data_IF_728986415450
#
_entry.id   IF_728986415450
#
_cell.length_a   1.000
_cell.length_b   1.000
_cell.length_c   1.000
_cell.angle_alpha   90.00
_cell.angle_beta   90.00
_cell.angle_gamma   90.00
#
_symmetry.space_group_name_H-M   'P 1'
#
loop_
_entity.id
_entity.type
_entity.pdbx_description
1 polymer ?
#
# COMPACT_ATOMS: atom_id res chain seq x y z
N UNK A 1 33.13 -48.85 59.15
CA UNK A 1 33.68 -49.83 58.11
C UNK A 1 34.01 -48.58 56.55
N UNK A 2 35.07 -48.33 56.59
CA UNK A 2 36.38 -48.66 55.84
C UNK A 2 36.81 -48.37 54.82
N UNK A 3 38.29 -47.95 54.27
CA UNK A 3 38.16 -46.74 53.23
C UNK A 3 39.15 -47.67 52.32
N UNK A 4 39.89 -46.35 51.49
CA UNK A 4 41.13 -46.24 51.30
C UNK A 4 40.96 -46.02 49.69
N UNK A 5 41.92 -45.44 48.80
CA UNK A 5 42.77 -44.57 49.21
C UNK A 5 43.38 -45.25 47.15
N UNK A 6 43.68 -44.43 46.60
CA UNK A 6 45.60 -43.77 45.88
C UNK A 6 45.20 -43.05 44.44
N UNK A 7 45.50 -41.94 44.57
CA UNK A 7 46.44 -41.00 44.89
C UNK A 7 47.64 -41.58 43.48
N UNK A 8 48.17 -40.38 43.58
CA UNK A 8 49.74 -39.60 42.74
C UNK A 8 48.96 -39.54 40.76
N UNK A 9 49.42 -38.47 40.30
CA UNK A 9 50.83 -37.62 41.03
C UNK A 9 50.71 -35.75 39.99
N UNK A 10 51.17 -35.10 40.49
CA UNK A 10 52.05 -34.15 40.11
C UNK A 10 51.97 -33.51 38.76
N UNK A 11 51.99 -31.95 38.27
CA UNK A 11 53.03 -30.86 39.18
C UNK A 11 52.10 -29.71 38.21
N UNK A 12 52.82 -28.73 38.28
CA UNK A 12 52.30 -27.20 38.23
C UNK A 12 53.95 -26.86 37.17
N UNK A 13 53.67 -25.65 36.47
CA UNK A 13 53.40 -24.47 36.56
C UNK A 13 53.14 -23.45 35.49
N UNK A 14 52.35 -22.38 35.28
CA UNK A 14 52.30 -20.93 35.00
C UNK A 14 53.49 -21.09 33.26
N UNK A 15 52.43 -20.59 32.59
CA UNK A 15 53.25 -19.67 31.67
C UNK A 15 52.41 -18.59 31.12
N UNK A 16 52.93 -17.57 30.78
CA UNK A 16 52.21 -15.54 30.34
C UNK A 16 52.27 -15.53 28.76
N UNK A 17 51.01 -15.16 28.26
CA UNK A 17 51.55 -14.27 26.76
C UNK A 17 50.35 -13.18 26.39
N UNK A 18 50.33 -12.21 26.79
CA UNK A 18 50.84 -10.75 26.36
C UNK A 18 50.42 -11.06 24.81
N UNK A 19 49.18 -9.74 24.17
CA UNK A 19 49.28 -8.95 23.55
C UNK A 19 49.37 -8.96 22.62
N UNK A 20 48.42 -8.75 21.30
CA UNK A 20 48.50 -7.62 20.84
C UNK A 20 47.15 -7.36 19.59
N UNK A 21 46.79 -6.19 19.28
CA UNK A 21 45.49 -5.44 18.81
C UNK A 21 45.36 -6.22 16.89
N UNK A 22 44.30 -6.47 16.07
CA UNK A 22 43.97 -5.97 15.06
C UNK A 22 41.90 -5.35 14.76
N UNK A 23 42.74 -4.42 13.85
CA UNK A 23 41.83 -3.65 13.09
C UNK A 23 40.83 -3.93 12.49
N UNK A 24 39.77 -3.68 12.40
CA UNK A 24 38.28 -3.29 11.52
C UNK A 24 37.39 -4.11 10.84
N UNK A 25 36.28 -3.70 11.30
CA UNK A 25 35.86 -2.90 9.90
C UNK A 25 34.21 -2.53 10.14
N UNK A 26 33.74 -1.55 9.51
CA UNK A 26 32.69 -0.96 9.64
C UNK A 26 31.18 -1.73 8.89
N UNK A 27 30.25 -2.34 9.33
CA UNK A 27 28.97 -3.51 9.45
C UNK A 27 27.88 -2.63 9.33
N UNK A 28 27.33 -1.64 8.48
CA UNK A 28 26.04 -1.20 8.54
C UNK A 28 24.82 -1.98 8.74
N UNK A 29 24.69 -2.82 9.62
CA UNK A 29 23.60 -3.08 10.17
C UNK A 29 22.06 -2.42 9.53
N UNK A 30 21.48 -2.66 8.64
CA UNK A 30 20.01 -2.25 8.04
C UNK A 30 19.34 -2.65 9.05
N UNK A 31 18.89 -2.16 10.17
CA UNK A 31 17.57 -2.67 10.82
C UNK A 31 16.19 -2.03 9.58
N UNK A 32 15.75 -3.02 8.97
CA UNK A 32 14.22 -3.15 8.29
C UNK A 32 13.35 -2.72 9.18
N UNK A 33 13.62 -1.35 8.86
CA UNK A 33 12.04 -0.88 9.68
C UNK A 33 10.97 -1.48 8.47
N UNK A 34 10.71 -2.61 9.28
CA UNK A 34 8.83 -2.93 9.02
C UNK A 34 8.08 -1.78 9.54
N UNK A 35 7.86 -0.84 8.97
CA UNK A 35 6.13 0.53 9.29
C UNK A 35 5.21 -0.73 9.06
N UNK A 36 4.79 -0.68 10.19
CA UNK A 36 3.13 -1.15 10.54
C UNK A 36 2.36 -0.35 9.19
N UNK A 37 1.88 -1.19 8.10
CA UNK A 37 0.45 -0.45 7.13
C UNK A 37 -0.59 0.34 8.44
N UNK A 38 -0.36 1.39 9.19
CA UNK A 38 -1.60 1.86 8.96
C UNK A 38 -2.54 1.98 8.45
N UNK A 39 -3.38 2.31 8.96
CA UNK A 39 -4.76 2.36 8.55
C UNK A 39 -4.71 4.10 7.50
N UNK A 40 -4.72 3.59 6.47
CA UNK A 40 -4.43 4.54 5.20
C UNK A 40 -5.05 5.66 5.47
N UNK A 41 -4.85 6.79 5.96
CA UNK A 41 -4.95 7.84 5.46
C UNK A 41 -5.46 8.35 3.60
N UNK A 42 -6.59 8.09 3.23
CA UNK A 42 -6.77 8.33 1.65
C UNK A 42 -5.94 9.34 0.79
N UNK A 43 -5.51 8.66 -0.52
CA UNK A 43 -4.69 9.65 -1.03
C UNK A 43 -5.32 9.52 -2.68
N UNK A 44 -5.14 10.45 -3.44
CA UNK A 44 -5.42 11.25 -4.87
C UNK A 44 -4.89 11.20 -5.53
N UNK A 45 -5.04 10.69 -6.79
CA UNK A 45 -4.74 11.45 -8.23
C UNK A 45 -4.83 11.99 -8.99
N UNK A 46 -4.06 13.16 -9.80
CA UNK A 46 -4.09 14.41 -10.70
C UNK A 46 -5.75 13.87 -11.91
N UNK A 47 -5.98 12.64 -12.00
CA UNK A 47 -7.24 11.76 -12.61
C UNK A 47 -8.42 11.50 -11.34
N UNK A 48 -8.16 12.08 -10.24
CA UNK A 48 -9.34 12.44 -9.40
C UNK A 48 -10.04 10.87 -8.91
N UNK A 49 -9.21 10.35 -8.91
CA UNK A 49 -9.47 8.53 -7.97
C UNK A 49 -8.79 8.78 -6.74
N UNK A 50 -8.90 7.93 -6.26
CA UNK A 50 -8.25 7.80 -4.65
C UNK A 50 -8.14 6.23 -3.93
N UNK A 51 -7.36 6.20 -3.29
CA UNK A 51 -7.04 4.79 -2.66
C UNK A 51 -6.96 5.38 -1.14
N UNK A 52 -7.55 4.43 -0.72
CA UNK A 52 -7.10 4.01 0.80
C UNK A 52 -6.28 2.57 1.26
N UNK A 53 -5.17 2.07 1.97
CA UNK A 53 -4.76 0.91 2.08
C UNK A 53 -4.53 0.68 3.74
N UNK A 54 -5.36 -0.33 3.33
CA UNK A 54 -5.29 -1.23 5.10
C UNK A 54 -4.39 -2.26 4.98
N UNK A 55 -3.66 -2.74 5.77
CA UNK A 55 -2.70 -4.20 5.58
C UNK A 55 -2.29 -4.40 4.64
N UNK A 56 -2.02 -3.77 3.59
CA UNK A 56 -1.56 -3.91 2.13
C UNK A 56 -3.00 -4.42 0.90
N UNK A 57 -3.72 -3.77 1.16
CA UNK A 57 -5.12 -3.78 0.86
C UNK A 57 -5.46 -2.47 0.59
N UNK A 58 -5.10 -2.01 -0.87
CA UNK A 58 -5.51 -0.74 -1.17
C UNK A 58 -7.27 -0.91 -2.04
N UNK A 59 -8.18 -0.22 -1.06
CA UNK A 59 -9.49 0.69 -2.12
C UNK A 59 -9.28 1.45 -2.83
N UNK A 60 -9.76 1.07 -3.79
CA UNK A 60 -10.03 2.65 -4.89
C UNK A 60 -11.70 3.05 -5.23
N UNK A 61 -11.31 4.47 -5.56
CA UNK A 61 -12.60 4.87 -6.14
C UNK A 61 -12.47 5.86 -6.80
N UNK A 62 -13.39 6.70 -6.87
CA UNK A 62 -13.46 8.49 -7.86
C UNK A 62 -13.88 9.32 -6.68
N UNK A 63 -13.28 10.65 -7.05
CA UNK A 63 -13.37 11.74 -6.05
C UNK A 63 -14.87 12.24 -6.22
N UNK A 64 -15.25 12.53 -5.32
CA UNK A 64 -16.40 13.79 -5.24
C UNK A 64 -16.81 14.61 -6.73
N UNK A 65 -15.35 14.69 -6.35
CA UNK A 65 -15.24 16.18 -7.99
C UNK A 65 -15.68 15.67 -9.09
N UNK A 66 -14.94 13.98 -9.47
CA UNK A 66 -15.28 13.28 -10.52
C UNK A 66 -16.42 12.65 -10.42
N UNK A 67 -17.29 12.20 -10.06
CA UNK A 67 -18.76 12.29 -10.05
C UNK A 67 -19.69 12.93 -10.06
N UNK A 68 -19.24 14.38 -9.75
CA UNK A 68 -19.66 15.71 -10.58
C UNK A 68 -19.53 15.99 -12.05
N UNK A 69 -18.53 15.72 -11.98
CA UNK A 69 -18.14 16.06 -13.46
C UNK A 69 -18.81 15.15 -14.31
N UNK A 70 -19.23 14.17 -13.95
CA UNK A 70 -19.73 12.83 -14.91
C UNK A 70 -20.91 12.88 -14.80
N UNK A 71 -21.64 13.21 -13.74
CA UNK A 71 -23.13 13.39 -13.45
C UNK A 71 -23.47 11.83 -13.48
N UNK A 72 -24.90 11.43 -13.03
CA UNK A 72 -25.10 9.91 -13.02
C UNK A 72 -24.66 8.93 -13.95
N UNK A 73 -23.93 8.04 -12.89
CA UNK A 73 -23.29 6.79 -13.34
C UNK A 73 -24.60 5.73 -13.78
N UNK A 74 -24.33 5.53 -15.14
CA UNK A 74 -25.22 4.49 -15.85
C UNK A 74 -24.79 2.81 -15.93
N UNK A 75 -23.21 3.27 -15.51
CA UNK A 75 -22.39 1.87 -16.28
C UNK A 75 -21.12 1.48 -15.61
N UNK A 76 -20.53 0.77 -14.94
CA UNK A 76 -19.37 0.77 -14.47
C UNK A 76 -18.66 -0.53 -14.75
N UNK A 77 -17.62 -0.21 -15.65
CA UNK A 77 -17.06 -1.15 -16.43
C UNK A 77 -15.91 -1.64 -15.34
N UNK A 78 -15.31 -2.45 -14.28
CA UNK A 78 -14.86 -3.17 -13.83
C UNK A 78 -13.82 -4.26 -14.47
N UNK A 79 -12.66 -4.45 -13.98
CA UNK A 79 -11.35 -5.27 -13.94
C UNK A 79 -12.05 -6.82 -13.77
N UNK A 80 -11.23 -8.17 -14.20
CA UNK A 80 -11.76 -9.45 -13.43
C UNK A 80 -10.66 -9.19 -12.40
N UNK A 81 -11.04 -10.22 -11.23
CA UNK A 81 -10.27 -9.92 -10.15
C UNK A 81 -9.05 -11.36 -10.68
N UNK A 82 -7.88 -10.58 -10.27
CA UNK A 82 -6.45 -11.24 -10.35
C UNK A 82 -5.55 -10.46 -11.51
N UNK A 83 -6.33 -9.44 -11.89
CA UNK A 83 -5.56 -8.49 -13.07
C UNK A 83 -4.90 -8.06 -12.28
N UNK A 84 -3.70 -8.43 -13.12
CA UNK A 84 -2.49 -7.54 -12.26
C UNK A 84 -2.44 -5.91 -13.16
N UNK A 85 -2.33 -5.02 -12.64
CA UNK A 85 -2.27 -3.42 -12.91
C UNK A 85 -0.56 -3.04 -12.53
N UNK A 86 0.00 -2.23 -13.52
CA UNK A 86 0.46 -1.14 -13.37
C UNK A 86 0.18 -0.04 -13.02
N UNK A 87 0.65 0.99 -12.33
CA UNK A 87 0.42 2.33 -11.55
C UNK A 87 0.44 3.07 -13.18
N UNK A 88 -0.80 4.09 -13.72
CA UNK A 88 -1.57 4.50 -14.59
C UNK A 88 -1.97 3.34 -15.86
N UNK A 89 -2.04 2.05 -15.67
CA UNK A 89 -2.92 1.01 -16.85
C UNK A 89 -4.20 1.21 -16.43
N UNK A 90 -4.53 1.57 -17.52
CA UNK A 90 -5.96 1.59 -17.43
C UNK A 90 -6.92 0.03 -17.50
N UNK A 91 -8.00 0.16 -16.21
CA UNK A 91 -8.77 -0.58 -15.37
C UNK A 91 -9.97 -0.99 -15.74
N UNK A 92 -10.36 0.20 -16.42
CA UNK A 92 -12.16 -0.26 -16.76
C UNK A 92 -12.35 1.42 -16.73
N UNK A 93 -13.95 1.94 -16.89
CA UNK A 93 -14.38 2.76 -17.38
C UNK A 93 -15.28 3.01 -16.64
N UNK A 94 -16.22 4.53 -16.53
CA UNK A 94 -17.57 4.98 -15.62
C UNK A 94 -18.48 5.54 -16.97
N UNK A 95 -19.40 5.57 -17.20
CA UNK A 95 -20.46 5.80 -18.02
C UNK A 95 -21.66 6.74 -17.45
N UNK A 96 -21.92 7.90 -18.04
CA UNK A 96 -23.11 8.32 -17.41
C UNK A 96 -23.58 8.86 -18.87
N UNK A 97 -24.82 9.63 -18.89
CA UNK A 97 -25.42 9.82 -19.55
C UNK A 97 -24.44 11.28 -20.45
N UNK A 98 -23.70 11.90 -20.17
CA UNK A 98 -23.12 12.97 -20.41
C UNK A 98 -21.77 13.21 -20.73
N UNK A 99 -21.08 11.79 -20.62
CA UNK A 99 -19.40 11.39 -20.64
C UNK A 99 -19.40 9.82 -20.22
N UNK A 100 -18.29 9.69 -20.30
CA UNK A 100 -17.15 8.38 -20.09
C UNK A 100 -16.48 9.16 -19.52
N UNK A 101 -16.00 8.30 -18.73
CA UNK A 101 -14.11 8.28 -18.24
C UNK A 101 -13.69 6.70 -17.66
N UNK A 102 -12.45 6.82 -18.80
CA UNK A 102 -11.17 5.72 -17.95
C UNK A 102 -11.06 5.60 -16.76
N UNK A 103 -10.79 4.86 -15.98
CA UNK A 103 -9.97 3.98 -14.96
C UNK A 103 -8.37 4.55 -14.59
N UNK A 104 -7.81 4.64 -14.20
CA UNK A 104 -6.30 4.13 -14.22
C UNK A 104 -5.83 3.59 -12.57
N UNK A 105 -4.63 2.83 -12.81
CA UNK A 105 -5.02 2.53 -11.35
C UNK A 105 -3.64 3.20 -10.80
N UNK A 106 -4.19 3.33 -9.79
CA UNK A 106 -3.24 4.71 -8.61
C UNK A 106 -1.93 3.94 -7.94
N UNK A 107 -1.89 2.43 -8.41
CA UNK A 107 -0.54 1.96 -7.68
C UNK A 107 -0.49 0.65 -8.97
N UNK A 108 0.62 0.19 -8.66
CA UNK A 108 1.46 -1.84 -8.63
C UNK A 108 0.71 -2.64 -7.97
N UNK A 109 -0.28 -3.33 -8.85
CA UNK A 109 -0.47 -4.79 -7.56
C UNK A 109 -1.69 -5.49 -8.40
N UNK A 110 -2.35 -6.38 -7.75
CA UNK A 110 -3.06 -7.19 -8.25
C UNK A 110 -4.66 -7.08 -7.67
N UNK A 111 -5.97 -7.20 -8.56
CA UNK A 111 -7.24 -6.97 -8.23
C UNK A 111 -7.63 -7.73 -7.39
N UNK A 112 -7.85 -8.03 -5.97
CA UNK A 112 -8.68 -8.85 -5.25
C UNK A 112 -9.74 -8.55 -4.80
N UNK A 113 -10.58 -7.52 -5.39
CA UNK A 113 -12.38 -7.47 -5.41
C UNK A 113 -12.56 -6.72 -5.81
N UNK A 114 -13.84 -6.40 -6.53
CA UNK A 114 -14.37 -5.46 -7.46
C UNK A 114 -15.65 -5.47 -6.53
N UNK A 115 -16.42 -4.00 -6.91
CA UNK A 115 -17.98 -4.08 -6.43
C UNK A 115 -19.08 -4.58 -7.06
N UNK A 116 -19.50 -5.21 -6.97
CA UNK A 116 -20.49 -6.69 -7.26
C UNK A 116 -21.82 -5.63 -7.27
N UNK A 117 -22.07 -4.91 -6.05
CA UNK A 117 -22.98 -3.98 -6.10
C UNK A 117 -23.44 -3.23 -7.26
N UNK A 118 -22.61 -2.56 -7.93
CA UNK A 118 -22.34 -1.60 -9.15
C UNK A 118 -23.04 -1.73 -10.17
N UNK A 119 -23.25 -3.14 -10.50
CA UNK A 119 -23.69 -4.01 -11.87
C UNK A 119 -25.36 -3.64 -12.05
N UNK A 120 -26.14 -3.33 -10.38
CA UNK A 120 -27.54 -2.99 -10.08
C UNK A 120 -27.80 -1.97 -9.64
N UNK A 121 -26.96 -1.40 -9.21
CA UNK A 121 -26.99 -0.20 -8.58
C UNK A 121 -25.64 0.82 -8.60
N UNK A 122 -25.40 1.28 -10.09
CA UNK A 122 -23.64 2.18 -10.34
C UNK A 122 -24.26 3.40 -10.35
N UNK A 123 -25.39 4.15 -9.60
CA UNK A 123 -25.25 5.36 -8.65
C UNK A 123 -24.70 5.47 -7.44
N UNK A 124 -24.41 4.60 -6.73
CA UNK A 124 -23.66 4.34 -5.78
C UNK A 124 -22.44 5.16 -5.74
N UNK A 125 -21.81 5.16 -6.75
CA UNK A 125 -20.91 5.97 -7.24
C UNK A 125 -20.82 7.65 -7.01
N UNK A 126 -22.13 8.15 -7.38
CA UNK A 126 -22.55 9.44 -7.00
C UNK A 126 -22.92 9.68 -5.97
N UNK A 127 -23.52 9.00 -5.09
CA UNK A 127 -24.45 8.76 -3.64
C UNK A 127 -23.39 8.23 -2.57
N UNK A 128 -21.89 7.83 -2.70
CA UNK A 128 -21.07 6.96 -1.90
C UNK A 128 -19.88 7.34 -2.47
N UNK A 129 -19.18 7.65 -2.96
CA UNK A 129 -18.14 7.65 -3.88
C UNK A 129 -17.06 7.48 -2.68
N UNK A 130 -16.63 7.96 -1.86
CA UNK A 130 -16.16 7.48 -0.56
C UNK A 130 -16.19 6.44 0.56
N UNK A 131 -17.28 5.06 0.55
CA UNK A 131 -17.86 4.09 1.42
C UNK A 131 -18.17 2.99 -0.05
N UNK A 132 -19.50 2.98 0.16
CA UNK A 132 -20.16 2.24 -0.72
C UNK A 132 -20.14 2.40 -2.22
N UNK A 133 -19.58 3.23 -2.56
CA UNK A 133 -19.35 3.13 -4.24
C UNK A 133 -18.01 3.12 -4.54
N UNK A 134 -16.79 2.27 -3.76
CA UNK A 134 -15.78 1.79 -4.26
C UNK A 134 -15.33 0.76 -5.40
N UNK A 135 -14.92 0.83 -5.97
CA UNK A 135 -14.97 0.30 -7.78
C UNK A 135 -14.03 -0.87 -7.17
N UNK A 136 -12.45 -0.84 -7.09
CA UNK A 136 -11.75 -2.11 -6.42
C UNK A 136 -10.79 -2.28 -5.41
N UNK A 137 -10.89 -3.12 -5.40
CA UNK A 137 -9.05 -3.45 -4.50
C UNK A 137 -8.25 -4.15 -4.70
N UNK A 138 -6.98 -4.06 -4.65
CA UNK A 138 -6.46 -3.97 -4.99
C UNK A 138 -4.90 -4.77 -3.85
N UNK A 139 -4.18 -6.01 -3.95
CA UNK A 139 -2.72 -5.40 -3.22
C UNK A 139 -1.79 -4.44 -3.90
N UNK A 140 -1.20 -4.29 -3.15
CA UNK A 140 -0.03 -2.97 -3.52
C UNK A 140 0.81 -3.75 -3.34
N UNK A 141 2.15 -3.58 -4.34
CA UNK A 141 3.35 -4.31 -4.79
C UNK A 141 4.49 -3.38 -4.21
N UNK A 142 4.25 -1.69 -4.73
CA UNK A 142 5.18 -0.93 -3.91
C UNK A 142 4.55 0.16 -3.60
N UNK A 143 4.82 -0.22 -2.07
CA UNK A 143 4.24 1.16 -1.17
C UNK A 143 4.79 2.40 -1.55
N UNK A 144 6.02 2.51 -1.99
CA UNK A 144 6.33 3.54 -2.51
C UNK A 144 6.03 4.98 -3.53
N UNK A 145 4.91 4.01 -4.44
CA UNK A 145 4.09 4.84 -5.31
C UNK A 145 2.84 5.74 -4.34
N UNK A 146 2.78 5.39 -3.15
CA UNK A 146 2.01 5.55 -2.35
C UNK A 146 2.23 7.46 -1.91
N UNK A 147 3.67 7.35 -2.23
CA UNK A 147 4.61 8.73 -1.71
C UNK A 147 4.23 10.20 -2.66
N UNK A 148 3.89 9.52 -3.84
CA UNK A 148 3.69 10.02 -5.38
C UNK A 148 2.04 10.90 -5.25
N UNK A 149 1.46 10.58 -4.27
CA UNK A 149 0.01 10.48 -4.44
C UNK A 149 -0.42 12.19 -3.64
N UNK A 150 -1.43 12.68 -3.84
CA UNK A 150 -1.70 13.83 -2.99
C UNK A 150 -2.56 13.45 -1.37
N UNK A 151 -1.85 13.87 -0.96
CA UNK A 151 -3.08 14.23 0.58
C UNK A 151 -4.23 14.72 0.11
N UNK A 152 -5.09 14.56 0.81
CA UNK A 152 -6.30 15.22 1.11
C UNK A 152 -6.22 16.44 1.39
N UNK A 153 -5.43 17.41 2.00
CA UNK A 153 -5.48 18.80 1.72
C UNK A 153 -4.30 19.61 0.67
N UNK A 154 -3.61 18.44 0.00
CA UNK A 154 -2.98 18.94 -1.17
C UNK A 154 -4.32 18.89 -2.32
N UNK A 155 -4.98 17.83 -2.47
CA UNK A 155 -5.75 17.34 -3.72
C UNK A 155 -7.05 18.73 -3.19
N UNK A 156 -7.65 18.94 -2.03
CA UNK A 156 -8.36 19.93 -1.73
C UNK A 156 -7.70 21.15 -2.79
N UNK A 157 -6.64 21.54 -2.55
CA UNK A 157 -5.93 22.81 -3.41
C UNK A 157 -5.51 22.63 -4.77
N UNK A 158 -5.31 21.52 -5.24
CA UNK A 158 -5.82 21.29 -6.63
C UNK A 158 -6.59 21.44 -6.86
N UNK A 159 -8.41 21.10 -6.77
CA UNK A 159 -9.63 21.00 -7.30
C UNK A 159 -9.57 22.67 -7.55
N UNK A 160 -9.45 23.46 -6.37
CA UNK A 160 -9.80 24.68 -5.70
C UNK A 160 -8.87 25.83 -7.34
N UNK A 161 -7.97 25.20 -7.44
CA UNK A 161 -6.86 25.77 -8.67
C UNK A 161 -8.21 25.63 -9.79
N UNK A 162 -8.19 24.60 -9.69
CA UNK A 162 -8.85 24.08 -11.38
C UNK A 162 -10.56 24.68 -11.60
N UNK A 163 -11.01 25.03 -9.96
CA UNK A 163 -12.14 25.84 -10.37
C UNK A 163 -12.32 27.63 -10.72
N UNK A 164 -10.62 28.24 -10.43
CA UNK A 164 -10.35 29.59 -10.61
C UNK A 164 -10.48 29.66 -12.10
#
# INVERSE_FOLDING_TARGET
CAPDSRCTKRSDPQRAAELSPARREAGIGLTGHVQPLRCGARKFTDKHEWISVENGIGTVGISNFAQEALGDVVYCSLPEIGTKLNKDDEFGALESVKAASELYSPLTGEVTDINAALADNPGLVNKSCYQDGWLIKMTVEKPAELDELMSEDAYEKYIKSIED
#
